data_IF_009771420475
#
_entry.id   IF_009771420475
#
_cell.length_a   1.000
_cell.length_b   1.000
_cell.length_c   1.000
_cell.angle_alpha   90.00
_cell.angle_beta   90.00
_cell.angle_gamma   90.00
#
_symmetry.space_group_name_H-M   'P 1'
#
loop_
_entity.id
_entity.type
_entity.pdbx_description
1 polymer ?
#
# COMPACT_ATOMS: atom_id res chain seq x y z
N UNK A 1 28.89 -8.52 30.80
CA UNK A 1 28.89 -7.84 29.51
C UNK A 1 28.86 -6.53 29.47
N UNK A 2 29.76 -5.77 28.70
CA UNK A 2 29.89 -4.48 28.43
C UNK A 2 28.74 -4.00 27.73
N UNK A 3 28.75 -2.64 27.68
CA UNK A 3 27.57 -2.05 26.43
C UNK A 3 28.36 -1.37 25.66
N UNK A 4 29.49 -1.81 25.42
CA UNK A 4 30.19 -1.93 24.06
C UNK A 4 30.60 -3.32 23.32
N UNK A 5 30.23 -4.45 24.10
CA UNK A 5 29.99 -5.67 23.03
C UNK A 5 28.36 -6.05 22.72
N UNK A 6 27.63 -5.03 22.29
CA UNK A 6 26.42 -5.15 22.23
C UNK A 6 26.15 -4.41 21.00
N UNK A 7 25.40 -5.28 20.03
CA UNK A 7 25.05 -4.77 18.71
C UNK A 7 23.94 -3.99 18.75
N UNK A 8 23.90 -2.74 18.85
CA UNK A 8 22.51 -1.93 19.45
C UNK A 8 22.27 -1.89 17.42
N UNK A 9 20.95 -1.90 17.33
CA UNK A 9 20.07 -1.49 16.12
C UNK A 9 20.35 0.29 16.13
N UNK A 10 21.06 0.98 15.22
CA UNK A 10 21.39 2.10 15.00
C UNK A 10 20.06 3.12 13.86
N UNK A 11 20.03 4.33 14.61
CA UNK A 11 18.92 4.70 14.12
C UNK A 11 19.11 4.33 12.28
N UNK A 12 19.70 4.52 11.56
CA UNK A 12 19.91 4.10 10.16
C UNK A 12 19.16 2.68 9.66
N UNK A 13 19.75 1.96 10.97
CA UNK A 13 18.71 0.55 10.70
C UNK A 13 18.14 0.42 10.77
N UNK A 14 17.46 0.70 12.00
CA UNK A 14 16.03 0.91 12.68
C UNK A 14 15.05 1.72 11.48
N UNK A 15 15.33 2.63 10.19
CA UNK A 15 14.81 3.07 9.13
C UNK A 15 14.99 2.10 7.99
N UNK A 16 16.40 1.79 8.03
CA UNK A 16 16.23 0.81 6.38
C UNK A 16 16.40 -0.65 6.26
N UNK A 17 15.61 -0.71 7.55
CA UNK A 17 14.35 -2.11 8.29
C UNK A 17 13.22 -2.30 7.68
N UNK A 18 12.30 -0.78 7.79
CA UNK A 18 11.21 -0.27 7.86
C UNK A 18 10.82 -0.81 5.74
N UNK A 19 9.74 -1.51 6.15
CA UNK A 19 9.08 -1.65 4.67
C UNK A 19 7.68 -1.65 4.45
N UNK A 20 6.45 -1.58 3.67
CA UNK A 20 5.33 -1.64 3.33
C UNK A 20 5.25 -3.27 2.58
N UNK A 21 4.40 -3.88 3.70
CA UNK A 21 3.98 -5.11 2.88
C UNK A 21 3.08 -4.82 1.52
N UNK A 22 3.24 -5.42 0.43
CA UNK A 22 2.32 -5.26 -0.54
C UNK A 22 1.42 -6.87 -0.50
N UNK A 23 0.25 -6.58 -0.23
CA UNK A 23 -0.68 -8.02 -0.67
C UNK A 23 -0.69 -8.42 -2.26
N UNK A 24 -0.26 -9.53 -2.40
CA UNK A 24 0.14 -10.26 -3.48
C UNK A 24 -1.47 -10.50 -4.08
N UNK A 25 -2.52 -10.20 -3.26
CA UNK A 25 -3.89 -10.53 -4.10
C UNK A 25 -4.05 -9.27 -5.20
N UNK A 26 -3.42 -8.17 -4.68
CA UNK A 26 -3.70 -6.72 -5.63
C UNK A 26 -2.56 -7.17 -7.13
N UNK A 27 -2.32 -8.44 -7.39
CA UNK A 27 -1.47 -8.94 -8.40
C UNK A 27 -2.96 -9.85 -9.18
N UNK A 28 -3.13 -10.50 -8.69
CA UNK A 28 -3.92 -11.59 -9.31
C UNK A 28 -5.20 -11.41 -9.18
N UNK A 29 -5.84 -10.74 -8.23
CA UNK A 29 -7.35 -11.17 -7.91
C UNK A 29 -7.91 -10.05 -8.72
N UNK A 30 -9.37 -10.75 -9.02
CA UNK A 30 -9.84 -10.16 -10.05
C UNK A 30 -10.88 -9.07 -9.71
N UNK A 31 -11.14 -8.24 -8.74
CA UNK A 31 -11.42 -6.98 -8.45
C UNK A 31 -10.44 -5.87 -8.46
N UNK A 32 -8.77 -6.33 -8.02
CA UNK A 32 -8.39 -5.62 -8.18
C UNK A 32 -7.14 -5.66 -9.49
N UNK A 33 -6.50 -6.22 -10.56
CA UNK A 33 -6.17 -6.16 -11.36
C UNK A 33 -6.23 -5.49 -12.29
N UNK A 34 -7.18 -4.81 -12.69
CA UNK A 34 -7.28 -3.67 -13.17
C UNK A 34 -6.58 -2.13 -12.57
N UNK A 35 -6.15 -2.26 -11.05
CA UNK A 35 -5.84 -0.99 -10.36
C UNK A 35 -4.31 -0.67 -10.68
N UNK A 36 -4.25 0.53 -11.22
CA UNK A 36 -3.13 1.36 -11.73
C UNK A 36 -1.86 1.16 -10.46
N UNK A 37 -0.78 0.49 -10.81
CA UNK A 37 0.56 0.84 -9.69
C UNK A 37 0.38 1.89 -8.86
N UNK A 38 0.55 2.96 -8.82
CA UNK A 38 -0.06 4.05 -8.17
C UNK A 38 -1.14 3.63 -7.14
N UNK A 39 -2.17 3.15 -7.57
CA UNK A 39 -3.32 2.67 -6.38
C UNK A 39 -2.98 1.83 -5.66
N UNK A 40 -2.13 0.71 -6.68
CA UNK A 40 -1.62 -0.19 -5.65
C UNK A 40 -0.68 0.37 -4.39
N UNK A 41 0.01 1.14 -4.65
CA UNK A 41 0.63 1.86 -3.60
C UNK A 41 0.51 2.80 -2.87
N UNK A 42 -1.07 2.88 -3.19
CA UNK A 42 -1.58 4.24 -2.38
C UNK A 42 -1.87 3.39 -1.14
N UNK A 43 -2.81 2.19 -1.53
CA UNK A 43 -3.30 1.18 -0.80
C UNK A 43 -2.07 0.69 0.32
N UNK A 44 -1.07 0.24 -0.28
CA UNK A 44 -0.07 -0.17 0.89
C UNK A 44 0.60 0.78 2.07
N UNK A 45 0.52 1.87 1.58
CA UNK A 45 0.92 3.67 2.27
C UNK A 45 -0.43 3.46 3.39
N UNK A 46 -1.28 3.74 3.16
CA UNK A 46 -2.73 4.00 3.48
C UNK A 46 -2.63 3.00 5.10
N UNK A 47 -2.62 1.65 4.62
CA UNK A 47 -2.37 0.64 5.51
C UNK A 47 -1.72 0.76 6.92
N UNK A 48 -0.24 1.07 6.09
CA UNK A 48 0.79 1.57 6.94
C UNK A 48 0.48 1.93 8.08
N UNK A 49 -0.30 3.17 7.61
CA UNK A 49 -1.09 4.38 7.84
C UNK A 49 -1.96 4.32 9.17
N UNK A 50 -2.52 3.14 8.82
CA UNK A 50 -3.32 2.98 10.13
C UNK A 50 -3.04 2.87 11.45
N UNK A 51 -1.53 2.49 12.07
CA UNK A 51 -0.97 2.42 12.82
C UNK A 51 -0.57 3.82 14.07
N UNK A 52 -1.07 4.61 12.46
CA UNK A 52 -0.67 6.16 13.02
C UNK A 52 -2.42 6.55 13.82
N UNK A 53 -2.63 6.08 12.67
CA UNK A 53 -4.64 6.37 13.52
C UNK A 53 -4.69 5.84 14.80
N UNK A 54 -4.41 4.65 14.63
CA UNK A 54 -4.55 4.16 16.18
C UNK A 54 -4.00 4.62 17.52
N UNK A 55 -2.79 5.48 16.96
CA UNK A 55 -1.81 6.43 18.20
C UNK A 55 -2.43 7.55 18.42
N UNK A 56 -3.55 7.79 17.48
CA UNK A 56 -3.99 9.30 17.61
C UNK A 56 -5.36 8.92 18.32
N UNK A 57 -6.13 7.62 18.19
CA UNK A 57 -7.23 7.47 18.89
C UNK A 57 -7.71 7.81 17.65
N UNK A 58 -7.96 7.66 16.68
CA UNK A 58 -8.88 7.68 15.18
C UNK A 58 -9.67 6.77 14.85
N UNK A 59 -10.35 6.51 16.21
CA UNK A 59 -11.59 5.22 15.92
C UNK A 59 -12.93 6.27 16.16
N UNK A 60 -14.17 5.57 15.27
CA UNK A 60 -15.14 6.35 15.31
C UNK A 60 -15.94 5.21 16.24
N UNK A 61 -17.13 5.85 16.34
CA UNK A 61 -18.32 5.09 17.32
C UNK A 61 -17.98 3.74 17.48
N UNK A 62 -18.68 3.48 15.82
CA UNK A 62 -18.34 2.13 15.22
C UNK A 62 -17.37 1.05 15.83
N UNK A 63 -15.99 2.23 16.14
CA UNK A 63 -14.84 1.30 16.19
C UNK A 63 -14.39 0.49 14.79
N UNK A 64 -14.46 1.81 13.88
CA UNK A 64 -14.06 2.02 12.64
C UNK A 64 -12.47 2.62 12.58
N UNK A 65 -11.76 1.91 12.20
CA UNK A 65 -10.49 3.17 12.25
C UNK A 65 -10.66 4.09 10.90
N UNK A 66 -10.17 5.24 11.12
CA UNK A 66 -9.95 6.32 9.99
C UNK A 66 -8.87 6.99 9.80
N UNK A 67 -8.33 7.82 8.97
CA UNK A 67 -7.49 8.58 8.66
C UNK A 67 -7.75 9.86 8.40
N UNK A 68 -7.43 11.23 9.21
CA UNK A 68 -7.41 12.52 8.64
C UNK A 68 -5.87 12.49 7.63
N UNK A 69 -6.24 12.34 6.33
CA UNK A 69 -4.98 12.51 5.39
C UNK A 69 -5.61 13.33 3.88
N UNK A 70 -5.30 14.67 4.32
CA UNK A 70 -5.52 15.58 3.35
C UNK A 70 -4.75 15.29 1.63
N UNK A 71 -5.25 16.45 0.61
CA UNK A 71 -4.26 16.16 -0.55
C UNK A 71 -2.86 16.61 -0.64
N UNK A 72 -2.83 17.66 0.49
CA UNK A 72 -1.51 18.04 0.06
C UNK A 72 -0.19 16.90 1.06
N UNK A 73 -0.78 16.36 1.82
CA UNK A 73 -0.10 14.97 2.48
C UNK A 73 -0.05 14.27 1.24
N UNK A 74 -0.63 14.01 0.89
CA UNK A 74 -0.61 13.19 -0.40
C UNK A 74 0.11 13.03 -1.55
N UNK A 75 0.07 14.58 -1.70
CA UNK A 75 1.12 15.24 -2.71
C UNK A 75 2.56 15.24 -2.26
N UNK A 76 2.81 15.55 -0.89
CA UNK A 76 4.00 15.79 -0.33
C UNK A 76 4.78 13.80 -0.39
N UNK A 77 4.11 12.97 0.55
CA UNK A 77 4.30 11.78 0.30
C UNK A 77 4.36 10.83 -0.89
N UNK A 78 3.92 11.43 -1.74
CA UNK A 78 4.22 10.33 -3.17
C UNK A 78 4.66 11.45 -3.99
N UNK A 79 5.10 12.59 -4.25
CA UNK A 79 5.50 13.51 -5.01
C UNK A 79 4.60 13.54 -6.34
N UNK A 80 3.19 12.80 -6.19
CA UNK A 80 2.08 13.05 -7.02
C UNK A 80 1.52 14.35 -7.70
N UNK A 81 1.32 15.17 -8.73
CA UNK A 81 0.54 15.91 -9.15
C UNK A 81 -1.09 16.34 -8.77
N UNK A 82 -1.40 16.99 -8.17
CA UNK A 82 -2.74 17.19 -7.53
C UNK A 82 -4.33 16.40 -8.57
N UNK A 83 -4.16 16.46 -9.76
CA UNK A 83 -4.83 15.81 -10.77
C UNK A 83 -4.43 14.03 -10.06
N UNK A 84 -3.20 13.74 -10.31
CA UNK A 84 -3.16 12.61 -10.31
C UNK A 84 -3.63 11.53 -8.54
N UNK A 85 -3.46 12.47 -7.36
CA UNK A 85 -4.01 12.45 -6.17
C UNK A 85 -5.48 11.85 -6.22
N UNK A 86 -6.12 13.22 -6.83
CA UNK A 86 -7.65 12.64 -7.18
C UNK A 86 -7.53 11.39 -7.74
N UNK A 87 -7.16 11.17 -8.81
CA UNK A 87 -7.57 10.09 -9.69
C UNK A 87 -7.21 8.73 -8.94
N UNK A 88 -5.99 8.81 -8.37
CA UNK A 88 -6.10 7.23 -7.49
C UNK A 88 -6.88 7.48 -6.10
N UNK A 89 -7.20 8.46 -5.87
CA UNK A 89 -8.38 8.56 -4.56
C UNK A 89 -10.00 7.56 -5.01
N UNK A 90 -10.16 8.41 -6.16
CA UNK A 90 -10.96 7.65 -7.12
C UNK A 90 -11.25 6.58 -7.77
N UNK A 91 -9.99 5.93 -8.04
CA UNK A 91 -9.80 4.71 -8.64
C UNK A 91 -9.83 3.71 -7.15
N UNK A 92 -9.10 4.10 -5.91
CA UNK A 92 -9.72 3.11 -4.70
C UNK A 92 -10.84 2.87 -4.53
N UNK A 93 -11.59 4.22 -4.47
CA UNK A 93 -13.20 4.66 -4.43
C UNK A 93 -14.25 3.45 -5.49
N UNK A 94 -13.85 3.68 -6.58
CA UNK A 94 -14.37 2.73 -7.25
C UNK A 94 -14.21 0.99 -7.31
N UNK A 95 -13.44 1.01 -6.68
CA UNK A 95 -12.67 -0.63 -6.24
C UNK A 95 -13.60 -1.03 -4.74
N UNK A 96 -14.14 0.15 -4.24
CA UNK A 96 -14.90 -0.27 -2.96
C UNK A 96 -13.50 -0.43 -1.58
N UNK A 97 -11.90 0.08 -2.08
CA UNK A 97 -10.84 -0.12 -1.14
C UNK A 97 -10.76 1.15 -0.38
N UNK A 98 -11.66 2.24 -0.79
CA UNK A 98 -11.14 3.91 0.24
C UNK A 98 -12.91 4.35 -0.04
N UNK A 99 -13.06 4.97 1.21
CA UNK A 99 -14.51 5.47 1.60
C UNK A 99 -14.06 6.73 2.46
N UNK A 100 -14.85 8.20 1.90
CA UNK A 100 -14.83 9.24 2.65
C UNK A 100 -15.93 9.75 2.95
N UNK A 101 -15.90 10.27 4.01
CA UNK A 101 -16.43 11.12 5.07
C UNK A 101 -16.34 12.41 4.66
N UNK A 102 -16.85 13.48 4.35
CA UNK A 102 -17.39 14.84 4.14
C UNK A 102 -17.43 15.10 6.14
N UNK A 103 -16.61 15.55 6.84
CA UNK A 103 -16.87 16.39 7.99
C UNK A 103 -17.56 17.47 8.23
N UNK A 104 -17.94 18.44 7.19
CA UNK A 104 -18.35 19.89 6.99
C UNK A 104 -17.44 20.48 7.60
N UNK A 105 -18.19 21.72 7.84
CA UNK A 105 -17.56 23.13 8.89
C UNK A 105 -17.61 22.84 9.99
N UNK A 106 -16.91 23.13 10.99
CA UNK A 106 -17.04 23.21 12.19
C UNK A 106 -17.03 24.98 12.85
N UNK A 107 -18.24 24.87 12.95
CA UNK A 107 -18.36 26.57 13.48
C UNK A 107 -18.03 27.21 14.29
N UNK A 108 -16.91 26.19 15.38
CA UNK A 108 -16.47 26.80 16.63
C UNK A 108 -15.05 26.77 16.21
N UNK A 109 -14.07 26.46 15.16
CA UNK A 109 -13.07 26.37 14.19
C UNK A 109 -13.18 27.15 13.46
N UNK A 110 -14.41 27.60 13.20
CA UNK A 110 -14.58 28.82 11.98
C UNK A 110 -13.74 28.16 10.35
N UNK A 111 -13.56 26.59 10.17
CA UNK A 111 -12.89 25.44 9.06
C UNK A 111 -13.48 24.60 9.07
N UNK A 112 -13.49 23.79 7.47
CA UNK A 112 -14.09 23.07 7.32
C UNK A 112 -12.76 21.81 7.95
N UNK A 113 -13.32 20.97 8.62
CA UNK A 113 -13.00 20.08 9.09
C UNK A 113 -12.01 19.07 8.00
N UNK A 114 -10.99 18.29 8.24
CA UNK A 114 -10.64 17.28 7.31
C UNK A 114 -11.50 16.19 6.92
N UNK A 115 -11.45 15.50 5.80
CA UNK A 115 -12.48 14.51 5.57
C UNK A 115 -11.83 13.51 6.53
N UNK A 116 -12.73 12.10 6.86
CA UNK A 116 -12.47 10.79 7.46
C UNK A 116 -12.22 10.19 5.86
N UNK A 117 -11.13 9.40 6.32
CA UNK A 117 -10.60 8.53 4.93
C UNK A 117 -10.70 7.11 5.57
N UNK A 118 -11.34 6.12 4.79
CA UNK A 118 -11.61 4.39 5.75
C UNK A 118 -11.02 3.43 4.67
N UNK A 119 -9.81 2.59 4.95
CA UNK A 119 -9.49 1.68 4.39
C UNK A 119 -10.38 0.69 4.27
N UNK A 120 -10.34 0.31 3.32
CA UNK A 120 -11.27 -1.12 2.80
C UNK A 120 -10.34 -2.59 3.21
N UNK A 121 -11.13 -3.75 3.75
CA UNK A 121 -9.85 -4.86 3.95
C UNK A 121 -10.10 -5.23 2.46
N UNK A 122 -8.95 -6.48 2.35
CA UNK A 122 -8.66 -7.05 0.73
C UNK A 122 -9.95 -8.09 0.98
N UNK A 123 -10.44 -8.14 -0.02
CA UNK A 123 -11.56 -9.60 -0.27
C UNK A 123 -10.45 -10.50 -1.02
N UNK A 124 -9.91 -11.68 -0.87
CA UNK A 124 -9.29 -13.12 -1.48
C UNK A 124 -11.05 -14.15 -1.10
N UNK A 125 -11.05 -14.34 -2.80
CA UNK A 125 -12.01 -15.19 -3.16
C UNK A 125 -11.08 -16.77 -3.58
N UNK A 126 -11.91 -17.84 -3.88
CA UNK A 126 -11.15 -18.98 -4.24
C UNK A 126 -11.00 -19.00 -5.52
N UNK A 127 -11.31 -18.04 -6.31
CA UNK A 127 -11.25 -17.90 -8.02
C UNK A 127 -9.68 -17.28 -7.92
N UNK A 128 -9.37 -16.71 -7.14
CA UNK A 128 -8.16 -15.92 -7.20
C UNK A 128 -7.24 -16.51 -6.46
N UNK A 129 -7.36 -17.60 -5.60
CA UNK A 129 -6.40 -18.86 -5.00
C UNK A 129 -5.89 -19.24 -5.87
N UNK A 130 -7.09 -20.01 -6.98
CA UNK A 130 -6.86 -21.09 -7.99
C UNK A 130 -5.84 -20.24 -9.61
N UNK A 131 -6.30 -19.24 -9.42
CA UNK A 131 -5.87 -17.53 -10.23
C UNK A 131 -3.93 -18.10 -9.66
N UNK A 132 -3.65 -17.46 -8.55
CA UNK A 132 -2.16 -17.66 -8.00
C UNK A 132 -1.87 -18.69 -8.18
N UNK A 133 -2.12 -20.21 -7.77
CA UNK A 133 -1.39 -21.42 -8.66
C UNK A 133 -1.62 -22.03 -10.24
N UNK A 134 -2.61 -21.23 -10.68
CA UNK A 134 -2.19 -21.26 -12.38
C UNK A 134 -0.85 -20.56 -12.58
N UNK A 135 -0.73 -19.03 -12.15
CA UNK A 135 0.29 -18.29 -12.54
C UNK A 135 2.05 -19.06 -12.45
N UNK A 136 1.35 -19.50 -10.66
CA UNK A 136 3.27 -20.00 -10.15
C UNK A 136 3.17 -21.70 -10.78
N UNK A 137 2.51 -21.99 -11.36
CA UNK A 137 3.06 -23.33 -12.39
C UNK A 137 3.08 -23.05 -13.50
N UNK A 138 3.07 -21.92 -14.09
CA UNK A 138 2.91 -21.25 -15.50
C UNK A 138 4.29 -20.97 -15.61
N UNK A 139 4.63 -20.11 -14.19
CA UNK A 139 6.09 -19.25 -14.34
C UNK A 139 6.92 -20.77 -14.06
N UNK A 140 6.97 -21.74 -12.87
CA UNK A 140 7.89 -22.71 -12.79
C UNK A 140 7.84 -23.22 -14.19
N UNK A 141 6.68 -23.59 -15.24
CA UNK A 141 7.72 -24.38 -16.45
C UNK A 141 8.22 -23.29 -17.46
N UNK A 142 8.53 -21.76 -16.92
CA UNK A 142 9.21 -21.03 -17.62
C UNK A 142 10.07 -21.19 -17.59
N UNK A 143 10.65 -21.51 -16.30
CA UNK A 143 12.27 -21.52 -15.81
C UNK A 143 12.87 -22.87 -15.85
N UNK A 144 12.05 -23.88 -16.74
CA UNK A 144 13.22 -24.82 -17.32
C UNK A 144 14.50 -24.58 -18.44
N UNK A 145 15.76 -25.54 -17.68
CA UNK A 145 16.86 -24.57 -18.21
C UNK A 145 17.28 -24.39 -19.93
N UNK A 146 16.61 -24.20 -20.52
CA UNK A 146 17.13 -23.40 -22.02
C UNK A 146 17.47 -22.45 -22.33
N UNK A 147 17.62 -21.31 -21.46
CA UNK A 147 18.62 -19.73 -21.02
C UNK A 147 19.59 -19.74 -20.28
N UNK A 148 20.53 -20.75 -20.24
CA UNK A 148 21.99 -20.73 -19.90
C UNK A 148 22.44 -21.00 -21.35
N UNK A 149 22.82 -19.33 -21.98
CA UNK A 149 23.50 -18.91 -22.58
C UNK A 149 24.76 -19.28 -22.27
N UNK A 150 25.60 -20.57 -23.49
CA UNK A 150 26.87 -20.35 -23.38
C UNK A 150 27.30 -19.35 -24.06
N UNK A 151 27.99 -18.64 -23.14
CA UNK A 151 28.90 -17.31 -23.45
C UNK A 151 30.21 -18.15 -24.09
N UNK A 152 30.35 -18.06 -25.05
CA UNK A 152 31.86 -18.69 -25.59
C UNK A 152 32.78 -17.67 -25.59
N UNK A 153 33.68 -17.86 -25.35
CA UNK A 153 34.62 -16.98 -24.81
C UNK A 153 35.24 -16.15 -26.19
N UNK A 154 35.01 -14.72 -26.37
CA UNK A 154 35.81 -14.01 -27.53
C UNK A 154 37.10 -14.21 -27.64
N UNK A 155 37.36 -15.42 -28.90
CA UNK A 155 38.63 -15.22 -29.38
C UNK A 155 39.55 -13.92 -29.87
N UNK A 156 40.59 -13.95 -29.00
CA UNK A 156 41.31 -12.62 -28.90
C UNK A 156 42.54 -12.37 -30.38
#
# INVERSE_FOLDING_TARGET
MNETNFNFITSQRAYGVKYLQFPEVLLYGEKYRNLSDSAKLAYMVLQNRLSYSLQNNWVDNDNRVYFIFTNQELHNLFGWGSAKVVRIKKELEQKGLLFQINQGFDPKQKKNLPNRLYLADLEVTAKDVYIKQGIEQNIAQTVEPQDIIKMKPRDE
#
